data_IF_649779562085
#
_entry.id   IF_649779562085
#
_cell.length_a   1.000
_cell.length_b   1.000
_cell.length_c   1.000
_cell.angle_alpha   90.00
_cell.angle_beta   90.00
_cell.angle_gamma   90.00
#
_symmetry.space_group_name_H-M   'P 1'
#
loop_
_entity.id
_entity.type
_entity.pdbx_description
1 polymer ?
#
# COMPACT_ATOMS: atom_id res chain seq x y z
N UNK A 1 32.16 47.04 -17.70
CA UNK A 1 32.46 45.92 -17.12
C UNK A 1 31.34 45.52 -16.06
N UNK A 2 30.68 46.07 -15.21
CA UNK A 2 29.66 45.73 -14.58
C UNK A 2 28.16 44.59 -15.07
N UNK A 3 27.78 45.55 -16.05
CA UNK A 3 26.57 44.58 -16.44
C UNK A 3 26.78 42.88 -16.61
N UNK A 4 28.13 42.34 -17.12
CA UNK A 4 27.80 40.94 -16.64
C UNK A 4 28.10 40.18 -15.76
N UNK A 5 28.32 40.61 -14.73
CA UNK A 5 28.62 39.77 -13.27
C UNK A 5 26.88 39.79 -13.18
N UNK A 6 26.01 40.62 -13.80
CA UNK A 6 24.46 40.76 -13.60
C UNK A 6 23.75 39.63 -13.93
N UNK A 7 24.05 39.54 -15.42
CA UNK A 7 23.68 38.51 -16.03
C UNK A 7 23.98 37.30 -15.67
N UNK A 8 25.55 36.86 -15.22
CA UNK A 8 26.10 35.82 -15.22
C UNK A 8 25.22 34.77 -13.75
N UNK A 9 24.90 36.10 -13.06
CA UNK A 9 23.78 35.85 -11.87
C UNK A 9 22.49 35.55 -11.95
N UNK A 10 21.89 35.87 -12.68
CA UNK A 10 20.34 35.71 -13.41
C UNK A 10 20.82 34.41 -13.90
N UNK A 11 21.83 33.70 -14.54
CA UNK A 11 21.82 32.44 -15.71
C UNK A 11 21.84 31.61 -14.21
N UNK A 12 22.55 31.86 -13.70
CA UNK A 12 22.97 30.53 -12.77
C UNK A 12 21.74 30.10 -11.76
N UNK A 13 20.88 31.67 -11.35
CA UNK A 13 19.75 31.70 -10.60
C UNK A 13 18.80 30.79 -11.44
N UNK A 14 18.67 30.62 -12.45
CA UNK A 14 17.70 29.78 -13.67
C UNK A 14 18.48 28.65 -13.86
N UNK A 15 19.51 28.32 -13.82
CA UNK A 15 20.36 27.05 -14.22
C UNK A 15 20.12 26.24 -12.76
N UNK A 16 20.33 26.33 -11.59
CA UNK A 16 20.17 26.05 -10.08
C UNK A 16 18.80 26.47 -9.80
N UNK A 17 17.48 26.87 -10.28
CA UNK A 17 16.51 26.96 -9.80
C UNK A 17 15.79 25.79 -10.54
N UNK A 18 15.31 25.80 -11.71
CA UNK A 18 14.98 24.99 -12.48
C UNK A 18 15.05 23.67 -11.97
N UNK A 19 15.87 22.67 -12.30
CA UNK A 19 16.33 21.51 -11.46
C UNK A 19 15.77 21.72 -9.95
N UNK A 20 16.05 22.16 -9.85
CA UNK A 20 15.85 22.11 -7.89
C UNK A 20 14.44 22.06 -7.96
N UNK A 21 13.61 22.85 -8.05
CA UNK A 21 11.97 23.03 -8.52
C UNK A 21 11.31 21.97 -9.14
N UNK A 22 12.10 21.25 -10.16
CA UNK A 22 12.25 20.17 -10.96
C UNK A 22 11.83 18.57 -10.20
N UNK A 23 12.86 18.99 -9.44
CA UNK A 23 13.20 17.74 -8.12
C UNK A 23 12.18 17.49 -6.87
N UNK A 24 12.03 19.22 -6.60
CA UNK A 24 10.62 18.74 -5.54
C UNK A 24 9.53 18.38 -5.95
N UNK A 25 9.24 19.08 -7.02
CA UNK A 25 7.99 18.63 -7.74
C UNK A 25 7.96 17.03 -8.48
N UNK A 26 8.97 16.37 -8.76
CA UNK A 26 8.91 14.91 -8.84
C UNK A 26 8.97 14.46 -7.65
N UNK A 27 9.93 14.75 -6.23
CA UNK A 27 9.27 14.37 -5.01
C UNK A 27 8.42 14.35 -4.81
N UNK A 28 7.52 15.42 -4.79
CA UNK A 28 5.86 15.56 -4.48
C UNK A 28 5.07 15.11 -5.37
N UNK A 29 5.02 15.68 -6.84
CA UNK A 29 4.05 14.80 -7.49
C UNK A 29 4.20 13.49 -8.29
N UNK A 30 5.58 13.04 -8.32
CA UNK A 30 6.11 12.04 -8.84
C UNK A 30 5.33 10.56 -8.56
N UNK A 31 4.80 9.70 -9.10
CA UNK A 31 4.30 8.27 -8.67
C UNK A 31 4.93 7.44 -7.66
N UNK A 32 5.02 7.54 -6.51
CA UNK A 32 5.91 6.49 -5.43
C UNK A 32 5.00 5.11 -5.30
N UNK A 33 4.44 4.83 -6.46
CA UNK A 33 3.97 3.40 -6.51
C UNK A 33 4.69 2.23 -6.75
N UNK A 34 4.18 1.53 -5.84
CA UNK A 34 5.16 0.27 -6.25
C UNK A 34 4.49 -1.03 -6.30
N UNK A 35 4.78 -2.36 -6.90
CA UNK A 35 4.32 -3.23 -6.16
C UNK A 35 5.42 -4.05 -7.13
N UNK A 36 4.90 -5.74 -6.44
CA UNK A 36 6.11 -6.26 -5.48
C UNK A 36 5.52 -8.04 -5.94
N UNK A 37 5.98 -8.87 -6.50
CA UNK A 37 5.49 -10.15 -6.67
C UNK A 37 6.42 -11.00 -6.14
N UNK A 38 6.06 -11.90 -5.08
CA UNK A 38 6.84 -12.90 -4.56
C UNK A 38 7.97 -12.41 -3.77
N UNK A 39 7.64 -11.26 -2.88
CA UNK A 39 8.37 -10.76 -1.41
C UNK A 39 8.27 -12.08 -0.74
N UNK A 40 9.69 -12.22 -0.04
CA UNK A 40 10.34 -12.95 0.74
C UNK A 40 9.74 -12.55 2.47
N UNK A 41 9.23 -11.37 2.57
CA UNK A 41 8.48 -11.16 3.64
C UNK A 41 7.35 -9.25 2.92
N UNK A 42 7.11 -9.10 4.30
CA UNK A 42 6.06 -7.49 4.47
C UNK A 42 5.89 -7.78 6.06
N UNK A 43 6.10 -6.17 6.46
CA UNK A 43 5.24 -6.04 7.88
C UNK A 43 3.57 -6.59 8.42
N UNK A 44 3.17 -6.99 7.07
CA UNK A 44 1.62 -7.41 7.49
C UNK A 44 1.54 -9.07 6.94
N UNK A 45 2.21 -9.60 6.79
CA UNK A 45 2.65 -11.37 6.36
C UNK A 45 3.26 -11.97 7.70
N UNK A 46 2.37 -12.99 7.88
CA UNK A 46 3.27 -14.14 8.69
C UNK A 46 4.28 -14.21 8.51
N UNK A 47 5.60 -14.48 9.17
CA UNK A 47 6.66 -15.36 8.70
C UNK A 47 6.34 -16.31 7.96
N UNK A 48 5.84 -17.13 8.33
CA UNK A 48 5.60 -18.77 7.75
C UNK A 48 4.75 -18.60 6.03
N UNK A 49 4.42 -17.18 5.77
CA UNK A 49 3.71 -16.93 4.68
C UNK A 49 4.46 -16.65 3.26
N UNK A 50 4.19 -17.06 2.38
CA UNK A 50 4.31 -17.14 0.76
C UNK A 50 3.91 -17.98 -0.10
N UNK A 51 4.08 -17.38 -1.65
CA UNK A 51 4.41 -15.75 -1.81
C UNK A 51 3.76 -14.48 -1.46
N UNK A 52 4.38 -13.49 -1.12
CA UNK A 52 3.69 -12.17 -0.70
C UNK A 52 3.80 -11.37 -2.09
N UNK A 53 2.32 -10.77 -1.93
CA UNK A 53 2.48 -9.72 -3.49
C UNK A 53 1.73 -8.91 -2.45
N UNK A 54 2.30 -7.83 -2.95
CA UNK A 54 1.74 -6.12 -2.41
C UNK A 54 1.81 -4.82 -2.90
N UNK A 55 1.55 -4.12 -2.97
CA UNK A 55 1.23 -2.69 -3.56
C UNK A 55 1.32 -1.59 -3.06
N UNK A 56 2.01 -0.56 -2.95
CA UNK A 56 2.34 0.24 -2.07
C UNK A 56 1.88 1.82 -2.79
N UNK A 57 1.31 2.54 -1.98
CA UNK A 57 1.21 3.79 -2.84
C UNK A 57 1.35 4.83 -2.00
N UNK A 58 2.29 5.97 -1.75
CA UNK A 58 3.12 7.01 -1.20
C UNK A 58 2.61 8.12 -0.71
N UNK A 59 1.96 8.42 -2.33
CA UNK A 59 1.93 9.85 -2.54
C UNK A 59 0.67 10.49 -1.86
N UNK A 60 -0.85 10.10 -1.51
CA UNK A 60 -1.83 10.57 -0.98
C UNK A 60 -2.61 10.04 0.02
N UNK A 61 -2.33 8.80 0.56
CA UNK A 61 -3.05 8.01 1.40
C UNK A 61 -2.04 6.94 1.91
N UNK A 62 -1.07 6.53 2.06
CA UNK A 62 -0.26 5.63 2.40
C UNK A 62 -0.82 4.25 1.89
N UNK A 63 -1.12 4.25 1.07
CA UNK A 63 -2.16 2.91 0.34
C UNK A 63 -1.22 1.91 0.49
N UNK A 64 -1.70 0.93 1.24
CA UNK A 64 -0.70 -0.67 1.04
C UNK A 64 -2.34 -1.73 0.38
N UNK A 65 -1.57 -2.65 0.06
CA UNK A 65 -2.64 -3.72 -0.52
C UNK A 65 -1.55 -5.10 -0.25
N UNK A 66 -1.77 -5.76 0.52
CA UNK A 66 -1.11 -7.07 0.28
C UNK A 66 -1.84 -8.14 0.58
N UNK A 67 -1.39 -9.21 -0.31
CA UNK A 67 -2.14 -10.40 -0.27
C UNK A 67 -0.61 -11.60 -0.08
N UNK A 68 -0.77 -12.94 0.53
CA UNK A 68 -0.04 -13.83 0.96
C UNK A 68 -0.90 -15.32 0.92
N UNK A 69 -0.64 -16.46 0.97
CA UNK A 69 -0.50 -17.44 1.34
C UNK A 69 -0.38 -18.03 2.79
N UNK A 70 -0.46 -18.57 3.37
CA UNK A 70 -0.74 -18.72 5.13
C UNK A 70 -1.69 -19.58 5.39
N UNK A 71 -1.49 -20.90 6.29
CA UNK A 71 -2.17 -21.37 6.87
C UNK A 71 -3.22 -20.74 8.12
N UNK A 72 -4.49 -21.47 7.99
CA UNK A 72 -5.79 -20.84 8.91
C UNK A 72 -5.26 -20.78 10.21
N UNK A 73 -4.71 -22.02 10.85
CA UNK A 73 -3.83 -21.91 12.64
C UNK A 73 -2.94 -21.31 12.71
N UNK A 74 -2.01 -20.52 11.59
CA UNK A 74 -1.28 -19.54 11.87
C UNK A 74 -1.30 -17.94 11.64
N UNK A 75 -2.35 -18.17 10.39
CA UNK A 75 -3.02 -16.67 10.42
C UNK A 75 -3.57 -16.60 11.49
N UNK A 76 -4.92 -16.92 12.38
CA UNK A 76 -5.68 -16.54 13.62
C UNK A 76 -4.30 -15.72 14.68
N UNK A 77 -3.33 -16.61 15.45
CA UNK A 77 -2.30 -16.08 16.54
C UNK A 77 -2.04 -14.68 15.85
N UNK A 78 -1.01 -14.76 14.29
CA UNK A 78 -0.83 -13.53 13.69
C UNK A 78 -1.92 -12.37 13.97
N UNK A 79 -3.03 -12.49 13.41
CA UNK A 79 -4.01 -11.85 13.16
C UNK A 79 -3.92 -11.26 15.19
N UNK A 80 -4.66 -11.92 16.24
CA UNK A 80 -4.62 -11.71 17.62
C UNK A 80 -3.29 -11.15 17.78
N UNK A 81 -2.04 -11.21 17.48
CA UNK A 81 -1.06 -11.00 18.23
C UNK A 81 -1.08 -9.49 17.64
N UNK A 82 -1.48 -8.59 16.46
CA UNK A 82 -1.76 -7.41 15.49
C UNK A 82 -3.47 -6.87 16.24
N UNK A 83 -3.92 -7.41 17.16
CA UNK A 83 -5.26 -7.08 17.66
C UNK A 83 -6.22 -7.34 16.87
N UNK A 84 -6.27 -7.67 15.60
CA UNK A 84 -7.18 -8.21 14.54
C UNK A 84 -8.03 -8.81 14.67
N UNK A 85 -9.55 -8.49 15.43
CA UNK A 85 -10.25 -9.49 16.25
C UNK A 85 -11.54 -9.74 14.82
N UNK A 86 -10.30 -11.14 14.65
CA UNK A 86 -11.07 -11.80 13.41
C UNK A 86 -12.80 -12.24 13.60
N UNK A 87 -13.78 -12.02 12.87
CA UNK A 87 -14.91 -12.35 12.47
C UNK A 87 -15.65 -12.75 11.16
N UNK A 88 -15.89 -14.40 11.45
CA UNK A 88 -16.18 -14.80 10.21
C UNK A 88 -17.65 -14.58 9.96
N UNK A 89 -17.33 -14.33 8.34
CA UNK A 89 -18.24 -13.50 7.63
C UNK A 89 -18.35 -14.39 6.52
N UNK A 90 -19.40 -14.98 6.73
CA UNK A 90 -20.29 -16.30 5.74
C UNK A 90 -20.39 -15.57 4.18
N UNK A 91 -20.84 -14.16 4.05
CA UNK A 91 -21.01 -13.47 2.89
C UNK A 91 -19.61 -13.10 1.98
N UNK A 92 -18.46 -13.00 3.02
CA UNK A 92 -17.54 -12.89 2.40
C UNK A 92 -16.87 -11.82 2.75
N UNK A 93 -15.90 -10.67 2.01
CA UNK A 93 -16.17 -9.48 2.19
C UNK A 93 -15.32 -8.81 0.96
N UNK A 94 -15.52 -7.76 1.03
CA UNK A 94 -14.85 -7.23 -0.46
C UNK A 94 -13.43 -6.30 -0.07
N UNK A 95 -12.29 -6.51 -1.15
CA UNK A 95 -10.87 -5.78 -0.45
C UNK A 95 -10.38 -5.91 -2.20
N UNK A 96 -9.55 -5.20 -2.33
CA UNK A 96 -8.66 -5.00 -3.52
C UNK A 96 -7.37 -5.87 -3.25
N UNK A 97 -7.26 -6.10 -4.66
CA UNK A 97 -5.79 -6.68 -4.90
C UNK A 97 -4.55 -5.76 -5.50
N UNK A 98 -3.47 -6.92 -4.93
CA UNK A 98 -2.16 -6.06 -5.19
C UNK A 98 -2.15 -5.78 -7.06
N UNK A 99 -2.34 -7.01 -7.67
CA UNK A 99 -2.59 -6.73 -9.43
C UNK A 99 -3.25 -5.96 -9.73
N UNK A 100 -4.56 -5.84 -8.93
CA UNK A 100 -5.69 -4.46 -9.66
C UNK A 100 -4.85 -3.04 -9.41
N UNK A 101 -4.67 -3.17 -7.95
CA UNK A 101 -4.32 -1.55 -8.01
C UNK A 101 -3.11 -1.38 -8.86
N UNK A 102 -2.02 -2.46 -9.11
CA UNK A 102 -1.03 -1.90 -9.61
C UNK A 102 -1.40 -1.30 -11.38
N UNK A 103 -2.68 -2.12 -11.54
CA UNK A 103 -2.89 -1.92 -13.12
C UNK A 103 -3.81 -0.50 -13.30
N UNK A 104 -3.89 0.24 -12.33
CA UNK A 104 -4.84 1.26 -12.05
C UNK A 104 -6.54 0.53 -11.30
N UNK A 105 -6.58 -0.20 -11.04
CA UNK A 105 -8.35 -1.04 -10.83
C UNK A 105 -8.20 -0.61 -9.43
N UNK A 106 -8.68 0.37 -8.64
CA UNK A 106 -8.71 0.03 -7.30
C UNK A 106 -10.36 -0.18 -7.21
N UNK A 107 -11.03 -1.00 -7.57
CA UNK A 107 -12.59 -1.66 -7.36
C UNK A 107 -12.21 -2.25 -6.34
N UNK A 108 -12.89 -2.40 -5.57
CA UNK A 108 -13.31 -3.42 -4.24
C UNK A 108 -13.58 -5.04 -5.07
N UNK A 109 -13.13 -6.03 -4.92
CA UNK A 109 -13.51 -7.44 -5.64
C UNK A 109 -13.70 -8.07 -4.23
N UNK A 110 -15.27 -8.66 -4.62
CA UNK A 110 -15.75 -9.87 -3.92
C UNK A 110 -14.82 -10.91 -3.20
N UNK A 111 -14.65 -11.38 -2.09
CA UNK A 111 -13.84 -12.54 -1.35
C UNK A 111 -15.22 -13.62 -1.22
N UNK A 112 -14.61 -14.80 -1.38
CA UNK A 112 -15.83 -16.20 -0.53
C UNK A 112 -16.14 -15.44 0.76
N UNK A 113 -16.26 -16.89 1.45
CA UNK A 113 -16.70 -16.60 2.96
C UNK A 113 -15.16 -16.78 3.14
N UNK A 114 -14.99 -15.90 4.83
CA UNK A 114 -13.71 -15.48 5.29
C UNK A 114 -13.54 -14.76 6.73
N UNK A 115 -12.30 -15.12 7.58
CA UNK A 115 -12.62 -14.46 8.77
C UNK A 115 -12.13 -13.11 8.17
N UNK A 116 -12.96 -12.42 9.10
CA UNK A 116 -12.67 -10.61 8.55
C UNK A 116 -12.45 -9.80 9.56
N UNK A 117 -11.68 -9.04 9.58
CA UNK A 117 -11.58 -7.73 10.54
C UNK A 117 -11.26 -6.38 9.85
N UNK A 118 -12.24 -5.02 10.02
CA UNK A 118 -12.36 -4.11 9.70
C UNK A 118 -12.12 -2.69 11.34
N UNK A 119 -11.18 -1.99 11.14
CA UNK A 119 -10.72 -0.91 11.52
C UNK A 119 -11.23 0.65 10.36
N UNK A 120 -12.13 0.98 10.68
CA UNK A 120 -12.34 2.69 10.11
C UNK A 120 -12.17 3.71 10.63
N UNK A 121 -11.34 4.98 10.37
CA UNK A 121 -11.27 5.95 10.90
C UNK A 121 -11.79 7.14 10.28
N UNK A 122 -12.58 8.34 10.86
CA UNK A 122 -12.90 8.80 10.53
C UNK A 122 -12.96 9.90 9.31
N UNK A 123 -11.51 10.07 9.06
CA UNK A 123 -10.49 10.40 8.17
C UNK A 123 -10.68 9.49 6.95
N UNK A 124 -11.06 8.80 6.93
CA UNK A 124 -10.97 7.69 5.48
C UNK A 124 -9.62 6.92 5.66
N UNK A 125 -9.24 6.99 6.46
CA UNK A 125 -8.04 5.51 6.87
C UNK A 125 -8.93 4.74 7.47
N UNK A 126 -7.65 3.53 7.51
CA UNK A 126 -8.08 2.35 8.49
C UNK A 126 -7.15 1.17 7.78
N UNK A 127 -7.21 0.04 8.30
CA UNK A 127 -7.32 -1.13 7.84
C UNK A 127 -8.28 -2.18 7.66
N UNK A 128 -8.56 -2.84 6.61
CA UNK A 128 -9.18 -4.44 6.37
C UNK A 128 -8.74 -5.29 6.87
N UNK A 129 -8.74 -6.43 6.60
CA UNK A 129 -7.66 -7.88 7.16
C UNK A 129 -9.18 -9.11 6.67
N UNK A 130 -8.67 -9.78 5.73
CA UNK A 130 -9.39 -10.67 5.17
C UNK A 130 -8.36 -12.28 5.34
N UNK A 131 -9.47 -13.05 5.86
CA UNK A 131 -8.23 -14.83 5.40
C UNK A 131 -9.61 -15.78 4.68
N UNK A 132 -9.56 -15.90 3.57
CA UNK A 132 -10.55 -16.73 3.13
C UNK A 132 -9.88 -18.05 2.93
N UNK A 133 -10.55 -19.10 3.99
CA UNK A 133 -9.97 -20.33 4.25
C UNK A 133 -9.89 -21.30 2.82
N UNK A 134 -11.23 -21.37 2.05
CA UNK A 134 -10.78 -22.12 1.10
C UNK A 134 -9.60 -21.81 -0.32
N UNK A 135 -8.96 -20.64 -0.03
CA UNK A 135 -7.58 -20.56 -0.67
C UNK A 135 -6.87 -20.46 0.17
N UNK A 136 -6.71 -20.27 1.53
CA UNK A 136 -5.20 -20.09 2.15
C UNK A 136 -4.83 -18.91 2.14
N UNK A 137 -5.71 -18.17 1.60
CA UNK A 137 -4.57 -16.46 1.39
C UNK A 137 -5.49 -15.64 2.60
N UNK A 138 -4.24 -14.87 3.18
CA UNK A 138 -4.50 -13.47 3.72
C UNK A 138 -4.42 -12.08 2.36
N UNK A 139 -5.68 -11.31 2.94
CA UNK A 139 -5.58 -9.88 2.08
C UNK A 139 -6.00 -8.89 3.07
N UNK A 140 -5.37 -7.91 2.82
CA UNK A 140 -4.59 -6.95 3.84
C UNK A 140 -4.99 -5.52 3.09
N UNK A 141 -5.87 -4.64 3.29
CA UNK A 141 -6.11 -3.33 2.67
C UNK A 141 -6.04 -2.53 4.38
N UNK A 142 -4.75 -1.77 3.75
CA UNK A 142 -4.28 -0.15 4.56
C UNK A 142 -4.13 1.10 4.28
N UNK A 143 -4.42 1.87 4.75
CA UNK A 143 -5.06 3.01 4.01
C UNK A 143 -4.44 4.63 5.44
N UNK A 144 -3.85 5.51 5.21
CA UNK A 144 -3.36 6.66 6.08
C UNK A 144 -3.93 7.78 5.99
N UNK A 145 -4.82 7.59 5.32
CA UNK A 145 -5.79 9.04 5.09
C UNK A 145 -6.02 9.77 6.83
#
# INVERSE_FOLDING_TARGET
>A
MKNKRLAVGCLIMLLAGGPGLGFIGWMIFGNHSRYVTGAKDHEFADPSAGPIDYYENRNISGLQVVTYAVAEDEFKPFAERHGWKLEWKPEGAIIPTPAACAAGDFSFKPLGPCWYYEDRRSNGGGISVAFVPGSSRAYIYKTSR
#
